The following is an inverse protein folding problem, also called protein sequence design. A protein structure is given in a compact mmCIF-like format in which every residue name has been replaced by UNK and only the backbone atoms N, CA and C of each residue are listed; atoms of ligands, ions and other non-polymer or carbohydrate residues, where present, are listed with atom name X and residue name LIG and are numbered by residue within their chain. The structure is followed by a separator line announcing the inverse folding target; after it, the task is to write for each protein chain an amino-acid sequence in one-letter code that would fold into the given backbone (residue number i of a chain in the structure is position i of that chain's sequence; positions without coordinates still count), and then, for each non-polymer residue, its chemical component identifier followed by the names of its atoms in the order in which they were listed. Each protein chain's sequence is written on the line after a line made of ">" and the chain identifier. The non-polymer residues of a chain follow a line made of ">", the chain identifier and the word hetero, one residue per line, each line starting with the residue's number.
data_IF_509273757021
#
_entry.id   IF_509273757021
#
_cell.length_a   1.000
_cell.length_b   1.000
_cell.length_c   1.000
_cell.angle_alpha   90.00
_cell.angle_beta   90.00
_cell.angle_gamma   90.00
#
_symmetry.space_group_name_H-M   'P 1'
#
loop_
_entity.id
_entity.type
_entity.pdbx_description
1 polymer ?
#
# COMPACT_ATOMS: atom_id res chain seq x y z
N UNK A 1 34.47 7.45 7.53
CA UNK A 1 35.42 7.49 7.77
C UNK A 1 35.81 6.50 7.06
N UNK A 2 38.01 6.75 6.24
CA UNK A 2 37.94 6.26 5.40
C UNK A 2 39.78 6.49 5.61
N UNK A 3 40.20 5.41 6.03
CA UNK A 3 41.72 5.01 7.19
C UNK A 3 42.50 4.27 6.72
N UNK A 4 43.56 4.55 6.61
CA UNK A 4 44.56 3.40 6.28
C UNK A 4 44.46 2.20 4.73
N UNK A 5 43.90 3.62 4.40
CA UNK A 5 43.95 2.41 2.27
C UNK A 5 45.28 3.17 1.61
N UNK A 6 45.44 2.36 0.44
CA UNK A 6 46.29 2.68 -0.53
C UNK A 6 45.58 2.48 -2.16
N UNK A 7 45.36 4.16 -2.68
CA UNK A 7 44.89 3.90 -3.63
C UNK A 7 45.55 4.00 -4.92
N UNK A 8 45.95 3.63 -6.08
CA UNK A 8 46.69 3.86 -7.09
C UNK A 8 46.50 3.66 -7.99
N UNK A 9 46.46 4.96 -9.84
CA UNK A 9 46.30 4.78 -10.86
C UNK A 9 46.80 4.96 -11.50
N UNK A 10 47.44 4.61 -12.89
CA UNK A 10 47.99 4.40 -13.72
C UNK A 10 47.79 4.28 -15.35
N UNK A 11 47.23 4.99 -15.84
CA UNK A 11 46.73 5.49 -17.03
C UNK A 11 46.30 6.26 -17.58
N UNK A 12 45.75 6.85 -18.45
CA UNK A 12 45.45 8.21 -19.08
C UNK A 12 44.87 9.18 -18.65
N UNK A 13 44.07 8.97 -17.19
CA UNK A 13 42.84 9.39 -16.42
C UNK A 13 42.77 9.65 -15.09
N UNK A 14 42.01 10.61 -14.48
CA UNK A 14 42.64 11.36 -13.34
C UNK A 14 42.28 9.85 -12.39
N UNK A 15 42.50 10.36 -11.04
CA UNK A 15 41.75 10.23 -9.63
C UNK A 15 41.09 11.21 -9.12
N UNK A 16 39.53 10.88 -9.18
CA UNK A 16 39.20 11.69 -8.58
C UNK A 16 38.09 11.51 -7.05
N UNK A 17 38.28 12.09 -6.24
CA UNK A 17 37.65 11.76 -4.56
C UNK A 17 36.94 12.95 -4.39
N UNK A 18 35.77 12.60 -4.63
CA UNK A 18 34.84 13.35 -3.84
C UNK A 18 34.26 13.28 -2.62
N UNK A 19 34.58 14.58 -1.49
CA UNK A 19 34.36 14.64 -0.55
C UNK A 19 33.26 15.66 -0.43
N UNK A 20 31.92 15.89 -0.94
CA UNK A 20 30.87 16.64 -0.83
C UNK A 20 30.31 16.58 0.17
N UNK A 21 29.93 15.24 1.16
CA UNK A 21 29.80 15.02 2.34
C UNK A 21 30.67 15.55 3.76
N UNK A 22 29.90 14.90 4.73
CA UNK A 22 31.07 15.18 5.76
C UNK A 22 32.16 14.52 6.14
N UNK A 23 33.43 14.26 5.85
CA UNK A 23 34.46 13.16 6.14
C UNK A 23 35.18 12.78 7.36
N UNK A 24 35.86 11.48 7.40
CA UNK A 24 37.06 11.88 8.46
C UNK A 24 37.95 11.01 7.28
N UNK A 25 39.13 11.35 7.09
CA UNK A 25 39.99 10.72 6.34
C UNK A 25 41.55 10.60 6.56
N UNK A 26 42.14 9.40 7.17
CA UNK A 26 43.32 9.68 7.76
C UNK A 26 44.27 8.49 7.51
N UNK A 27 45.54 8.88 7.51
CA UNK A 27 46.45 7.93 7.20
C UNK A 27 46.47 7.05 5.61
N UNK A 28 45.66 8.05 4.80
CA UNK A 28 45.72 6.99 3.58
C UNK A 28 47.28 7.53 2.30
N UNK A 29 47.53 6.71 1.81
CA UNK A 29 48.14 6.66 0.35
C UNK A 29 47.70 6.77 -0.85
N UNK A 30 47.82 7.78 -1.88
CA UNK A 30 46.89 7.80 -3.04
C UNK A 30 48.06 8.42 -4.15
N UNK A 31 48.43 7.84 -4.81
CA UNK A 31 49.42 7.53 -5.78
C UNK A 31 48.69 7.61 -7.69
N UNK A 32 49.01 8.68 -8.04
CA UNK A 32 48.56 8.51 -9.48
C UNK A 32 49.82 8.93 -10.57
N UNK A 33 49.62 8.38 -11.37
CA UNK A 33 50.95 8.22 -12.81
C UNK A 33 49.75 8.59 -13.97
N UNK A 34 49.00 9.58 -13.67
CA UNK A 34 47.77 9.25 -14.80
C UNK A 34 48.47 11.02 -15.33
N UNK A 35 48.07 11.31 -16.83
CA UNK A 35 48.10 12.80 -17.43
C UNK A 35 47.07 13.37 -16.39
N UNK A 36 45.96 13.33 -16.19
CA UNK A 36 44.99 14.15 -15.02
C UNK A 36 45.32 14.24 -14.29
N UNK A 37 46.27 13.85 -13.20
CA UNK A 37 46.44 13.77 -11.74
C UNK A 37 45.82 13.23 -11.05
N UNK A 38 45.30 13.87 -9.71
CA UNK A 38 44.44 13.62 -8.59
C UNK A 38 43.23 14.92 -8.32
N UNK A 39 42.46 15.01 -8.35
CA UNK A 39 41.21 15.94 -8.13
C UNK A 39 40.63 15.51 -6.93
N UNK A 40 40.86 16.39 -5.85
CA UNK A 40 40.23 16.56 -4.34
C UNK A 40 39.09 17.39 -4.47
N UNK A 41 37.49 17.35 -4.16
CA UNK A 41 36.16 17.91 -3.92
C UNK A 41 36.43 17.69 -2.41
N UNK A 42 36.67 19.21 -1.62
CA UNK A 42 36.29 19.37 -0.14
C UNK A 42 35.21 20.15 0.35
N UNK A 43 34.25 20.03 -1.23
CA UNK A 43 33.43 20.68 -0.67
C UNK A 43 32.18 20.75 0.57
N UNK A 44 32.09 19.74 1.14
CA UNK A 44 31.63 19.46 2.18
C UNK A 44 32.68 19.55 3.41
N UNK A 45 31.90 19.12 4.96
CA UNK A 45 32.47 19.15 6.02
C UNK A 45 33.62 18.05 6.19
N UNK A 46 34.77 18.01 6.12
CA UNK A 46 36.16 17.38 5.95
C UNK A 46 37.34 17.19 7.30
N UNK A 47 37.68 16.52 7.62
CA UNK A 47 38.69 16.31 8.69
C UNK A 47 39.62 15.44 8.24
N UNK A 48 41.14 15.67 7.43
CA UNK A 48 41.98 15.29 6.43
C UNK A 48 43.03 15.57 7.24
N UNK A 49 43.89 14.46 7.71
CA UNK A 49 44.43 13.98 8.78
C UNK A 49 45.42 13.18 8.07
N UNK A 50 47.15 13.17 8.09
CA UNK A 50 48.23 12.52 7.76
C UNK A 50 47.94 11.70 6.18
N UNK A 51 47.44 12.42 5.24
CA UNK A 51 47.24 11.60 4.11
C UNK A 51 48.46 12.03 3.56
N UNK A 52 49.00 11.31 2.04
CA UNK A 52 49.58 11.44 0.97
C UNK A 52 49.38 11.08 0.03
N UNK A 53 49.24 12.28 -0.57
CA UNK A 53 48.88 12.10 -1.97
C UNK A 53 50.11 12.86 -3.15
N UNK A 54 50.16 11.49 -4.53
CA UNK A 54 51.45 11.83 -4.74
C UNK A 54 51.03 11.84 -6.46
N UNK A 55 51.52 12.98 -7.14
CA UNK A 55 51.19 13.06 -8.35
C UNK A 55 52.50 12.59 -9.19
N UNK A 56 52.51 11.84 -10.60
CA UNK A 56 53.73 11.51 -11.35
C UNK A 56 53.85 12.30 -13.14
N UNK A 57 52.55 12.80 -13.29
CA UNK A 57 52.44 13.34 -14.30
C UNK A 57 51.77 14.55 -15.01
N UNK A 58 51.22 15.03 -15.81
CA UNK A 58 51.24 16.44 -16.36
C UNK A 58 50.53 17.29 -16.24
N UNK A 59 49.20 16.86 -15.49
CA UNK A 59 47.87 17.75 -14.56
C UNK A 59 48.16 17.76 -13.43
N UNK A 60 48.90 17.93 -12.49
CA UNK A 60 49.27 17.80 -11.54
C UNK A 60 48.24 17.32 -10.03
N UNK A 61 48.02 18.19 -9.01
CA UNK A 61 47.34 17.82 -8.07
C UNK A 61 45.93 19.08 -8.15
N UNK A 62 44.40 19.00 -8.14
CA UNK A 62 43.77 20.18 -7.92
C UNK A 62 43.11 19.65 -6.33
N UNK A 63 43.00 20.84 -5.67
CA UNK A 63 41.97 20.90 -4.82
C UNK A 63 40.99 21.72 -5.04
N UNK A 64 39.42 21.57 -4.37
CA UNK A 64 38.78 22.27 -4.65
C UNK A 64 38.14 22.52 -3.07
N UNK A 65 37.75 24.26 -3.07
CA UNK A 65 37.33 23.85 -1.30
C UNK A 65 35.81 24.94 -1.55
N UNK A 66 34.61 24.44 -0.91
CA UNK A 66 33.42 25.08 -1.25
C UNK A 66 32.88 24.75 -0.23
N UNK A 67 32.94 24.24 1.34
CA UNK A 67 32.38 24.59 2.46
C UNK A 67 32.60 25.59 2.77
N UNK A 68 31.96 25.19 4.66
CA UNK A 68 32.71 26.32 5.61
C UNK A 68 33.43 26.05 6.72
N UNK A 69 33.58 24.29 6.87
CA UNK A 69 34.72 24.37 8.09
C UNK A 69 35.68 22.79 7.71
N UNK A 70 36.20 22.76 6.73
CA UNK A 70 37.29 21.79 6.78
C UNK A 70 38.81 21.75 7.84
N UNK A 71 38.93 20.85 8.12
CA UNK A 71 40.44 20.31 8.93
C UNK A 71 41.04 19.69 7.85
N UNK A 72 41.95 20.57 7.61
CA UNK A 72 43.37 19.58 7.12
C UNK A 72 44.65 19.89 7.22
N UNK A 73 45.00 18.83 8.49
CA UNK A 73 46.40 19.00 8.89
C UNK A 73 47.30 17.93 8.24
N UNK A 74 48.95 17.82 8.87
CA UNK A 74 49.58 16.70 8.67
C UNK A 74 49.79 16.19 7.10
N UNK A 75 48.61 16.50 6.00
CA UNK A 75 49.14 15.86 4.93
C UNK A 75 50.14 16.14 4.30
N UNK A 76 50.56 15.37 3.15
CA UNK A 76 52.11 15.36 2.51
C UNK A 76 51.17 15.17 0.45
N UNK A 77 51.84 16.17 -0.16
CA UNK A 77 51.12 16.47 -1.23
C UNK A 77 52.20 16.76 -2.22
N UNK A 78 52.38 15.92 -3.22
CA UNK A 78 53.92 15.72 -3.94
C UNK A 78 53.62 15.54 -5.41
N UNK A 79 53.68 16.76 -6.21
CA UNK A 79 53.99 16.64 -7.12
C UNK A 79 55.38 16.48 -8.22
N UNK A 80 55.60 15.93 -9.14
CA UNK A 80 57.11 14.64 -9.63
C UNK A 80 56.94 15.46 -10.82
N UNK A 81 58.21 15.49 -11.72
CA UNK A 81 59.10 16.33 -12.65
C UNK A 81 58.63 15.97 -13.89
N UNK A 82 57.50 16.34 -14.39
CA UNK A 82 57.10 16.14 -15.87
C UNK A 82 55.77 16.96 -16.32
N UNK A 83 54.98 17.64 -15.20
CA UNK A 83 53.58 18.50 -15.06
C UNK A 83 54.37 19.83 -15.80
N UNK A 84 52.75 19.63 -16.52
CA UNK A 84 52.51 21.35 -16.91
C UNK A 84 51.78 22.36 -16.25
N UNK A 85 51.35 21.11 -15.25
CA UNK A 85 50.55 22.16 -14.19
C UNK A 85 50.62 21.00 -12.91
N UNK A 86 51.35 22.01 -11.61
CA UNK A 86 51.73 22.20 -10.24
C UNK A 86 50.48 21.65 -9.34
N UNK A 87 50.92 21.67 -8.42
CA UNK A 87 49.58 21.85 -7.34
C UNK A 87 48.81 23.06 -7.27
N UNK A 88 47.47 22.87 -7.27
CA UNK A 88 46.73 23.61 -7.53
C UNK A 88 45.55 24.05 -6.37
N UNK A 89 45.17 24.87 -5.50
CA UNK A 89 44.25 25.21 -4.29
C UNK A 89 44.55 26.12 -3.64
N UNK A 90 43.43 26.58 -2.77
CA UNK A 90 43.70 27.86 -2.01
C UNK A 90 43.09 27.65 -0.80
N UNK A 91 43.68 27.43 0.21
CA UNK A 91 42.55 27.06 1.80
C UNK A 91 41.67 28.56 2.00
N UNK A 92 40.72 27.90 2.46
CA UNK A 92 39.83 29.44 1.93
C UNK A 92 39.72 29.90 3.82
N UNK A 93 39.40 31.25 4.16
CA UNK A 93 39.89 32.19 5.51
C UNK A 93 39.44 31.27 6.58
N UNK A 94 37.99 30.65 6.33
CA UNK A 94 37.53 29.48 7.38
C UNK A 94 37.77 27.96 7.40
N UNK A 95 39.06 27.30 6.46
CA UNK A 95 39.41 26.40 6.91
C UNK A 95 40.42 26.39 7.74
N UNK A 96 40.81 25.35 8.46
CA UNK A 96 42.29 24.64 9.33
C UNK A 96 43.44 24.33 8.45
N UNK A 97 44.05 25.01 7.78
CA UNK A 97 45.23 24.05 7.08
C UNK A 97 46.21 24.35 7.65
N UNK A 98 46.88 22.99 8.46
CA UNK A 98 47.72 23.59 9.33
C UNK A 98 48.90 22.05 9.24
N UNK A 99 50.58 22.52 9.06
CA UNK A 99 51.26 21.50 8.97
C UNK A 99 50.99 20.46 7.98
N UNK A 100 50.51 21.00 6.69
CA UNK A 100 50.76 20.03 5.29
C UNK A 100 51.82 20.33 5.07
N UNK A 101 52.58 19.33 4.17
CA UNK A 101 53.96 19.30 3.63
C UNK A 101 53.37 19.60 1.94
N UNK A 102 53.99 20.43 1.17
CA UNK A 102 53.92 20.34 0.02
C UNK A 102 55.10 20.29 -0.82
N UNK A 103 55.36 19.51 -1.86
CA UNK A 103 56.04 19.66 -2.41
C UNK A 103 55.72 19.76 -4.05
N UNK A 104 56.20 20.79 -4.90
CA UNK A 104 56.22 20.20 -6.59
C UNK A 104 57.09 20.85 -7.14
N UNK A 105 57.50 19.81 -8.35
CA UNK A 105 58.45 20.11 -8.88
C UNK A 105 58.69 20.99 -9.81
N UNK A 106 57.73 21.15 -10.35
CA UNK A 106 57.11 21.90 -11.95
C UNK A 106 57.46 22.77 -12.22
N UNK A 107 58.24 23.52 -11.19
CA UNK A 107 59.31 24.78 -12.01
C UNK A 107 60.61 24.98 -11.43
N UNK A 108 61.88 24.71 -12.72
CA UNK A 108 62.68 24.78 -12.26
C UNK A 108 63.81 26.28 -12.08
N UNK A 109 62.70 26.99 -11.17
CA UNK A 109 62.97 28.05 -10.67
C UNK A 109 62.43 28.22 -9.33
N UNK A 110 63.46 27.64 -8.11
CA UNK A 110 62.88 27.46 -6.47
C UNK A 110 61.97 26.30 -6.28
N UNK A 111 62.33 25.01 -5.72
CA UNK A 111 61.73 24.18 -4.84
C UNK A 111 61.43 24.88 -3.45
N UNK A 112 59.73 25.13 -3.66
CA UNK A 112 59.15 25.64 -2.60
C UNK A 112 58.79 24.62 -1.70
N UNK A 113 59.62 24.21 -0.50
CA UNK A 113 58.91 23.57 1.12
C UNK A 113 58.36 24.84 1.47
N UNK A 114 56.63 24.68 1.68
CA UNK A 114 56.10 25.70 2.53
C UNK A 114 55.59 24.56 3.37
N UNK A 115 56.07 24.61 5.09
CA UNK A 115 55.07 23.74 6.16
C UNK A 115 54.64 25.66 6.48
N UNK A 116 53.21 25.16 6.53
CA UNK A 116 52.21 25.81 6.85
C UNK A 116 52.16 25.96 8.73
N UNK A 117 53.00 27.11 8.87
CA UNK A 117 52.76 26.28 10.72
C UNK A 117 51.72 28.32 11.62
N UNK A 118 50.48 28.03 10.96
CA UNK A 118 48.98 28.31 11.59
C UNK A 118 48.91 29.42 12.39
N UNK A 119 50.23 30.53 12.57
CA UNK A 119 49.90 31.41 13.17
C UNK A 119 50.28 33.16 12.52
N UNK A 120 48.94 34.00 12.25
CA UNK A 120 49.34 35.26 12.20
C UNK A 120 48.50 35.36 10.68
N UNK A 121 48.04 37.23 10.59
CA UNK A 121 47.31 37.24 9.50
C UNK A 121 48.64 38.08 8.74
N UNK A 122 50.12 36.96 8.51
CA UNK A 122 51.05 37.62 7.20
C UNK A 122 50.80 36.60 6.75
N UNK A 123 51.29 37.28 5.40
CA UNK A 123 51.40 36.80 3.94
C UNK A 123 52.40 36.50 4.14
N UNK A 124 52.20 34.76 3.98
CA UNK A 124 53.10 34.00 3.43
C UNK A 124 52.95 33.96 1.75
N UNK A 125 53.69 34.36 1.15
CA UNK A 125 53.09 34.71 -0.26
C UNK A 125 53.46 33.06 -0.83
N UNK A 126 51.39 33.02 -0.92
CA UNK A 126 51.33 32.40 -2.17
C UNK A 126 51.47 33.95 -3.11
N UNK A 127 52.70 33.98 -4.07
CA UNK A 127 53.05 35.19 -4.38
C UNK A 127 51.78 34.68 -5.60
N UNK A 128 51.10 36.04 -6.10
CA UNK A 128 50.23 35.43 -7.00
C UNK A 128 51.39 36.07 -8.50
N UNK A 129 50.88 34.89 -9.25
CA UNK A 129 52.15 34.68 -10.83
C UNK A 129 51.81 36.25 -11.09
N UNK A 130 52.69 37.30 -10.32
CA UNK A 130 52.61 38.39 -10.67
C UNK A 130 54.04 38.90 -11.36
N UNK A 131 54.21 38.33 -12.59
CA UNK A 131 55.62 38.96 -13.09
C UNK A 131 55.82 37.87 -14.52
N UNK A 132 54.92 37.68 -15.26
CA UNK A 132 55.07 37.12 -16.47
C UNK A 132 53.68 37.74 -17.58
N UNK A 133 53.99 38.92 -18.44
CA UNK A 133 52.95 39.03 -19.30
C UNK A 133 52.64 37.86 -20.31
N UNK A 134 51.85 36.78 -19.86
CA UNK A 134 51.63 35.61 -20.47
C UNK A 134 51.15 34.65 -20.25
N UNK A 135 50.85 34.82 -18.65
CA UNK A 135 50.18 33.45 -17.64
C UNK A 135 48.48 33.33 -18.14
N UNK A 136 48.07 33.18 -19.43
CA UNK A 136 46.63 32.94 -19.51
C UNK A 136 46.04 32.35 -19.47
N UNK A 137 46.64 30.83 -19.33
CA UNK A 137 46.39 29.85 -19.18
C UNK A 137 46.23 28.78 -17.98
N UNK A 138 46.05 29.05 -16.69
CA UNK A 138 45.96 28.54 -15.23
C UNK A 138 44.31 28.19 -15.14
N UNK A 139 43.83 27.29 -15.89
CA UNK A 139 42.79 27.02 -16.07
C UNK A 139 42.68 25.61 -14.58
N UNK A 140 41.74 25.83 -13.46
CA UNK A 140 42.12 25.16 -12.42
C UNK A 140 41.73 23.42 -13.18
N UNK A 141 41.21 22.55 -13.15
CA UNK A 141 40.90 21.42 -13.49
C UNK A 141 39.31 21.62 -13.16
N UNK A 142 38.67 22.16 -13.71
CA UNK A 142 37.90 22.28 -13.66
C UNK A 142 36.84 20.56 -13.03
N UNK A 143 36.34 20.82 -11.59
CA UNK A 143 35.31 19.91 -11.32
C UNK A 143 35.54 18.90 -12.15
N UNK A 144 35.98 17.87 -12.37
CA UNK A 144 35.28 17.13 -13.56
C UNK A 144 34.01 16.08 -12.78
N UNK A 145 33.32 16.47 -14.00
CA UNK A 145 32.13 16.23 -14.08
C UNK A 145 31.58 14.34 -13.50
N UNK A 146 31.58 14.56 -12.34
CA UNK A 146 31.55 12.73 -11.40
C UNK A 146 30.50 12.33 -12.79
N UNK A 147 30.74 11.29 -13.35
CA UNK A 147 29.58 10.72 -14.00
C UNK A 147 28.35 10.37 -13.13
N UNK A 148 27.56 11.17 -12.59
CA UNK A 148 26.37 11.24 -12.01
C UNK A 148 25.64 10.30 -12.78
N UNK A 149 25.13 9.28 -12.30
CA UNK A 149 23.74 8.20 -12.51
C UNK A 149 22.63 8.54 -12.11
N UNK A 150 22.15 7.43 -13.16
CA UNK A 150 20.34 7.33 -12.46
C UNK A 150 20.69 6.49 -10.98
N UNK A 151 20.00 6.83 -9.94
CA UNK A 151 19.94 5.39 -8.65
C UNK A 151 19.81 4.01 -9.08
N UNK A 152 20.33 3.40 -8.13
CA UNK A 152 20.20 2.40 -7.88
C UNK A 152 18.03 1.99 -7.37
N UNK A 153 17.81 0.54 -7.74
CA UNK A 153 16.36 0.70 -7.90
C UNK A 153 15.85 0.77 -6.18
N UNK A 154 14.76 1.28 -5.84
CA UNK A 154 14.15 1.19 -4.47
C UNK A 154 14.49 -0.60 -4.03
N UNK A 155 14.25 -0.64 -2.70
CA UNK A 155 14.15 -2.24 -2.41
C UNK A 155 13.47 -2.12 -1.35
N UNK A 156 13.11 -3.21 -0.53
CA UNK A 156 12.17 -3.52 0.01
C UNK A 156 10.80 -3.22 0.16
N UNK A 157 10.05 -2.93 -1.36
CA UNK A 157 9.06 -2.85 -1.98
C UNK A 157 7.96 -3.99 -0.69
N UNK A 158 7.15 -3.32 -0.12
CA UNK A 158 5.97 -4.27 0.58
C UNK A 158 4.13 -3.82 0.09
N UNK A 159 3.60 -4.77 -0.13
CA UNK A 159 2.15 -4.46 -0.48
C UNK A 159 1.20 -5.03 0.60
N UNK A 160 0.43 -3.98 1.10
CA UNK A 160 -0.57 -4.63 2.12
C UNK A 160 -2.10 -4.10 1.62
N UNK A 161 -2.66 -5.29 1.24
CA UNK A 161 -4.36 -5.32 0.90
C UNK A 161 -5.22 -4.20 1.72
N UNK A 162 -6.22 -3.76 1.14
CA UNK A 162 -7.19 -3.45 2.04
C UNK A 162 -8.53 -3.80 1.44
N UNK A 163 -9.26 -2.54 1.74
CA UNK A 163 -11.16 -2.38 0.57
C UNK A 163 -10.75 -1.74 -0.74
N UNK A 164 -10.38 -2.16 -1.57
CA UNK A 164 -10.62 -1.40 -3.00
C UNK A 164 -9.16 -0.87 -3.33
N UNK A 165 -8.20 -0.97 -2.37
CA UNK A 165 -7.11 -0.25 -2.11
C UNK A 165 -5.46 -1.37 -1.99
N UNK A 166 -4.76 -1.00 -1.87
CA UNK A 166 -3.10 -1.29 -1.82
C UNK A 166 -2.50 -0.36 -1.19
N UNK A 167 -1.97 -0.35 0.08
CA UNK A 167 -0.66 0.44 0.32
C UNK A 167 0.81 0.21 0.34
N UNK A 168 1.80 0.98 -0.51
CA UNK A 168 3.19 0.19 -0.80
C UNK A 168 3.94 1.02 0.24
N UNK A 169 5.10 0.69 0.64
CA UNK A 169 5.83 0.60 1.61
C UNK A 169 7.36 0.41 0.83
N UNK A 170 8.14 1.59 0.75
CA UNK A 170 9.72 0.97 -0.17
C UNK A 170 10.87 1.93 0.91
N UNK A 171 11.90 1.03 0.79
CA UNK A 171 13.08 2.00 1.13
C UNK A 171 13.94 2.53 -0.21
N UNK A 172 14.38 3.86 0.31
CA UNK A 172 15.32 5.11 -0.84
C UNK A 172 16.03 3.75 -1.24
N UNK A 173 16.95 4.21 -2.64
CA UNK A 173 17.54 3.61 -3.10
C UNK A 173 19.16 3.78 -2.34
N UNK A 174 19.82 2.24 -2.30
CA UNK A 174 21.35 1.88 -1.44
C UNK A 174 21.90 2.88 -1.97
N UNK A 175 22.44 4.09 -3.30
CA UNK A 175 22.97 4.64 -3.92
C UNK A 175 22.21 5.61 -4.80
N UNK A 176 21.95 6.76 -4.66
CA UNK A 176 21.48 8.25 -5.76
C UNK A 176 22.14 8.39 -6.80
N UNK A 177 23.09 7.58 -7.40
CA UNK A 177 24.06 8.20 -8.32
C UNK A 177 24.21 9.38 -8.48
N UNK A 178 24.69 9.73 -7.42
CA UNK A 178 25.20 11.23 -6.66
C UNK A 178 24.39 12.52 -6.79
N UNK A 179 22.91 12.10 -7.06
CA UNK A 179 21.89 13.42 -6.90
C UNK A 179 20.91 12.58 -6.63
N UNK A 180 20.08 13.95 -5.60
CA UNK A 180 19.22 13.54 -4.85
C UNK A 180 17.63 13.33 -5.15
N UNK A 181 17.35 12.05 -5.06
CA UNK A 181 16.32 11.39 -5.35
C UNK A 181 14.73 12.47 -5.41
N UNK A 182 14.16 12.59 -6.36
CA UNK A 182 13.28 13.76 -6.32
C UNK A 182 11.81 13.37 -6.00
N UNK A 183 11.09 12.25 -6.70
CA UNK A 183 10.38 11.93 -6.77
C UNK A 183 10.19 9.88 -7.13
N UNK A 184 9.31 9.16 -7.24
CA UNK A 184 9.22 7.90 -7.48
C UNK A 184 8.08 7.32 -8.66
N UNK A 185 8.32 6.92 -9.60
CA UNK A 185 7.00 6.45 -10.16
C UNK A 185 6.70 4.69 -9.78
N UNK A 186 5.33 4.46 -9.37
CA UNK A 186 5.23 3.13 -9.17
C UNK A 186 4.64 2.74 -9.85
N UNK A 187 4.80 1.36 -10.82
CA UNK A 187 4.09 0.67 -11.62
C UNK A 187 3.42 -0.51 -11.73
N UNK A 188 2.36 -0.39 -11.85
CA UNK A 188 1.10 -1.49 -11.69
C UNK A 188 0.23 -2.01 -12.77
N UNK A 189 -0.10 -3.20 -12.64
CA UNK A 189 -1.14 -3.93 -13.95
C UNK A 189 -1.49 -5.10 -12.95
N UNK A 190 -2.13 -5.99 -13.91
CA UNK A 190 -3.09 -7.20 -13.81
C UNK A 190 -2.21 -8.23 -13.75
N UNK A 191 -1.65 -8.41 -14.40
CA UNK A 191 -0.62 -9.55 -14.88
C UNK A 191 1.18 -9.24 -14.33
N UNK A 192 1.46 -9.90 -13.95
CA UNK A 192 3.20 -9.86 -13.49
C UNK A 192 3.93 -10.08 -14.52
N UNK A 193 4.59 -8.55 -14.43
CA UNK A 193 5.96 -8.06 -15.32
C UNK A 193 5.15 -7.51 -16.70
N UNK A 194 4.01 -6.90 -16.44
CA UNK A 194 3.04 -6.44 -17.23
C UNK A 194 2.19 -5.02 -16.60
N UNK A 195 2.78 -3.96 -16.45
CA UNK A 195 2.45 -2.57 -16.00
C UNK A 195 1.29 -1.84 -16.89
N UNK A 196 0.35 -1.76 -16.50
CA UNK A 196 -0.38 -0.83 -17.94
C UNK A 196 -0.82 0.62 -17.47
N UNK A 197 -0.36 0.78 -16.10
CA UNK A 197 -0.89 1.99 -15.44
C UNK A 197 0.63 2.28 -14.55
N UNK A 198 0.81 3.92 -14.03
CA UNK A 198 1.81 4.46 -13.43
C UNK A 198 1.44 5.52 -12.68
N UNK A 199 1.92 5.89 -11.38
CA UNK A 199 1.67 7.07 -10.71
C UNK A 199 3.34 7.59 -10.67
N UNK A 200 3.61 8.90 -10.67
CA UNK A 200 4.33 10.14 -10.01
C UNK A 200 3.81 9.92 -8.54
N UNK A 201 4.89 10.04 -7.91
CA UNK A 201 4.88 10.21 -6.13
C UNK A 201 5.85 11.42 -5.87
N UNK A 202 5.45 12.42 -4.93
CA UNK A 202 6.77 12.77 -4.55
C UNK A 202 8.15 12.18 -3.88
N UNK A 203 9.18 12.78 -2.77
CA UNK A 203 10.20 11.91 -2.67
C UNK A 203 9.61 11.23 -1.13
N UNK A 204 8.57 10.35 -1.24
CA UNK A 204 7.62 9.27 -0.12
C UNK A 204 8.23 8.28 0.04
N UNK A 205 8.03 7.58 0.33
CA UNK A 205 8.50 5.89 0.78
C UNK A 205 7.38 5.39 1.05
N UNK A 206 5.98 5.69 1.08
CA UNK A 206 4.43 4.91 1.06
C UNK A 206 4.13 5.58 0.26
N UNK A 207 2.72 5.06 -0.32
CA UNK A 207 1.60 5.11 -1.06
C UNK A 207 0.41 4.33 -0.82
N UNK A 208 -0.73 5.12 -1.10
CA UNK A 208 -1.33 4.18 -1.00
C UNK A 208 -2.60 4.29 -2.29
N UNK A 209 -2.72 3.26 -2.91
CA UNK A 209 -3.40 2.91 -4.30
C UNK A 209 -5.25 2.71 -4.11
N UNK A 210 -6.38 3.47 -4.41
CA UNK A 210 -7.27 3.57 -4.42
C UNK A 210 -7.88 3.52 -5.28
N UNK A 211 -9.48 2.86 -5.90
CA UNK A 211 -9.98 2.37 -6.42
C UNK A 211 -9.77 1.13 -7.61
N UNK A 212 -8.92 -0.06 -6.73
CA UNK A 212 -8.64 -0.89 -7.14
C UNK A 212 -9.97 -2.10 -6.91
N UNK A 213 -9.73 -2.81 -7.82
CA UNK A 213 -11.42 -4.21 -7.62
C UNK A 213 -11.25 -5.02 -6.65
N UNK A 214 -11.81 -5.65 -5.58
CA UNK A 214 -11.80 -6.39 -4.81
C UNK A 214 -11.70 -7.68 -5.35
N UNK A 215 -10.74 -8.73 -4.72
CA UNK A 215 -10.63 -10.15 -5.63
C UNK A 215 -9.82 -10.29 -6.90
N UNK A 216 -9.10 -8.78 -7.46
CA UNK A 216 -7.88 -8.84 -8.46
C UNK A 216 -6.94 -8.71 -7.84
N UNK A 217 -6.08 -9.44 -8.19
CA UNK A 217 -4.50 -9.41 -8.00
C UNK A 217 -3.97 -8.33 -8.79
N UNK A 218 -2.95 -7.34 -7.85
CA UNK A 218 -2.64 -6.55 -8.80
C UNK A 218 -0.90 -7.00 -8.44
N UNK A 219 0.21 -6.64 -9.67
CA UNK A 219 1.21 -6.44 -9.32
C UNK A 219 1.73 -4.98 -9.78
N UNK A 220 2.97 -4.68 -8.40
CA UNK A 220 3.38 -3.59 -8.40
C UNK A 220 5.24 -3.68 -8.53
N UNK A 221 5.42 -2.52 -8.94
CA UNK A 221 6.65 -2.13 -8.74
C UNK A 221 7.04 -0.35 -8.98
N UNK A 222 8.41 0.22 -8.28
CA UNK A 222 8.67 1.28 -8.16
C UNK A 222 10.24 1.78 -8.45
N UNK A 223 9.98 2.88 -8.91
CA UNK A 223 11.67 3.53 -9.45
C UNK A 223 11.55 4.88 -8.72
N UNK A 224 12.46 5.33 -8.91
CA UNK A 224 13.29 6.32 -8.11
C UNK A 224 13.73 7.53 -9.29
N UNK A 225 13.66 8.45 -9.38
CA UNK A 225 14.40 9.92 -10.62
C UNK A 225 15.05 10.44 -9.64
N UNK A 226 16.15 11.17 -10.13
CA UNK A 226 16.98 12.05 -9.68
C UNK A 226 17.43 12.58 -11.35
N UNK A 227 17.97 14.05 -11.37
CA UNK A 227 18.21 14.73 -12.38
C UNK A 227 19.13 13.85 -13.62
N UNK A 228 19.54 13.12 -13.20
CA UNK A 228 19.69 12.24 -14.87
C UNK A 228 18.87 11.25 -15.01
N UNK A 229 18.48 10.90 -14.75
CA UNK A 229 16.98 9.66 -14.70
C UNK A 229 16.52 9.13 -14.10
N UNK A 230 15.65 8.03 -14.69
CA UNK A 230 15.14 7.18 -13.60
C UNK A 230 15.83 6.06 -13.13
N UNK A 231 15.95 5.34 -12.40
CA UNK A 231 16.31 4.06 -12.05
C UNK A 231 15.54 2.93 -12.65
N UNK A 232 16.46 1.33 -12.60
CA UNK A 232 15.47 -0.13 -12.80
C UNK A 232 14.60 0.15 -11.48
N UNK A 233 13.65 -0.64 -11.74
CA UNK A 233 12.11 -1.20 -11.09
C UNK A 233 13.13 -1.70 -9.72
N UNK A 234 12.43 -1.72 -8.99
CA UNK A 234 12.11 -2.50 -7.64
C UNK A 234 12.29 -3.99 -8.13
N UNK A 235 11.84 -4.87 -6.87
CA UNK A 235 11.62 -6.27 -6.69
C UNK A 235 9.99 -6.07 -7.03
N UNK A 236 9.72 -6.82 -8.03
CA UNK A 236 8.06 -6.97 -7.65
C UNK A 236 7.21 -7.27 -6.46
N UNK A 237 6.27 -6.59 -6.05
CA UNK A 237 5.12 -7.39 -5.17
C UNK A 237 3.92 -7.45 -5.60
N UNK A 238 2.97 -7.90 -5.24
CA UNK A 238 1.80 -8.87 -5.55
C UNK A 238 0.38 -8.42 -4.19
N UNK A 239 -0.64 -7.98 -4.66
CA UNK A 239 -1.64 -7.99 -3.88
C UNK A 239 -3.01 -8.32 -4.45
N UNK A 240 -3.82 -8.54 -3.44
CA UNK A 240 -5.47 -8.47 -3.56
C UNK A 240 -6.41 -8.24 -2.73
N UNK A 241 -6.52 -6.92 -3.16
CA UNK A 241 -7.71 -5.99 -2.50
C UNK A 241 -9.30 -6.77 -1.86
N UNK A 242 -9.50 -7.21 -0.82
CA UNK A 242 -10.38 -7.75 -0.19
C UNK A 242 -10.94 -7.03 1.34
N UNK A 243 -12.53 -6.94 1.41
CA UNK A 243 -12.94 -7.12 1.98
C UNK A 243 -13.85 -7.82 3.27
N UNK A 244 -14.87 -7.88 4.10
CA UNK A 244 -15.98 -8.59 4.24
C UNK A 244 -16.84 -8.29 3.25
N UNK A 245 -17.84 -9.86 2.98
CA UNK A 245 -18.77 -9.53 2.38
C UNK A 245 -19.77 -8.60 2.66
N UNK A 246 -20.64 -8.51 1.50
CA UNK A 246 -21.99 -7.22 1.60
C UNK A 246 -22.84 -8.31 2.07
N UNK A 247 -23.74 -7.50 3.04
CA UNK A 247 -25.57 -8.44 3.47
C UNK A 247 -25.73 -9.65 2.58
N UNK A 248 -26.16 -10.70 3.02
CA UNK A 248 -27.42 -11.66 2.44
C UNK A 248 -28.45 -10.60 2.18
N UNK A 249 -29.67 -11.31 0.59
CA UNK A 249 -30.12 -10.55 0.24
C UNK A 249 -31.46 -11.51 0.82
N UNK A 250 -32.47 -10.85 0.62
CA UNK A 250 -33.94 -11.07 0.66
C UNK A 250 -34.43 -12.01 1.20
N UNK A 251 -33.98 -12.11 2.29
CA UNK A 251 -34.15 -13.19 4.04
C UNK A 251 -35.91 -13.11 3.89
N UNK A 252 -36.27 -14.70 4.01
CA UNK A 252 -37.79 -14.76 4.37
C UNK A 252 -37.55 -15.74 5.72
N UNK A 253 -38.75 -15.97 6.25
CA UNK A 253 -38.90 -16.76 7.16
C UNK A 253 -39.96 -17.31 7.06
N UNK A 254 -40.58 -18.33 6.97
CA UNK A 254 -41.16 -19.49 6.84
C UNK A 254 -41.61 -20.26 7.84
N UNK A 255 -42.63 -20.12 8.68
CA UNK A 255 -43.43 -20.61 9.64
C UNK A 255 -44.06 -22.06 9.64
N UNK A 256 -43.61 -23.07 10.62
CA UNK A 256 -43.87 -24.60 10.32
C UNK A 256 -44.33 -24.89 11.75
N UNK A 257 -44.15 -26.15 11.94
CA UNK A 257 -44.60 -26.41 13.54
C UNK A 257 -43.62 -27.04 14.01
N UNK A 258 -43.56 -25.65 15.41
CA UNK A 258 -42.53 -25.92 16.27
C UNK A 258 -40.81 -25.45 15.61
N UNK A 259 -41.00 -24.94 14.40
CA UNK A 259 -40.12 -24.78 13.65
C UNK A 259 -40.28 -23.38 12.41
N UNK A 260 -39.27 -23.15 11.69
CA UNK A 260 -39.00 -21.52 10.83
C UNK A 260 -38.05 -22.09 10.32
N UNK A 261 -38.45 -21.90 9.03
CA UNK A 261 -37.54 -22.47 7.82
C UNK A 261 -36.98 -21.20 7.13
N UNK A 262 -35.59 -20.60 7.16
CA UNK A 262 -35.07 -19.55 6.56
C UNK A 262 -34.92 -19.82 5.63
N UNK A 263 -35.18 -18.95 4.36
CA UNK A 263 -34.19 -19.02 2.98
C UNK A 263 -33.83 -17.54 2.78
N UNK A 264 -32.69 -17.11 2.05
CA UNK A 264 -32.06 -16.12 1.71
C UNK A 264 -31.29 -16.25 0.13
N UNK A 265 -30.92 -15.01 -0.14
CA UNK A 265 -30.14 -14.93 -1.52
C UNK A 265 -28.83 -14.91 -0.79
N UNK A 266 -27.74 -14.89 -1.97
CA UNK A 266 -25.92 -15.06 -1.34
C UNK A 266 -26.02 -13.18 -1.65
N UNK A 267 -25.03 -12.72 -0.84
CA UNK A 267 -24.28 -11.34 -1.15
C UNK A 267 -24.24 -10.93 -2.59
N UNK A 268 -24.72 -9.37 -2.78
CA UNK A 268 -24.31 -8.92 -3.60
C UNK A 268 -22.99 -8.87 -4.51
N UNK A 269 -21.76 -8.48 -3.12
CA UNK A 269 -20.47 -8.82 -2.93
C UNK A 269 -20.08 -9.37 -1.93
N UNK A 270 -19.26 -10.64 -2.58
CA UNK A 270 -18.57 -11.09 -1.59
C UNK A 270 -17.70 -10.62 -1.19
N UNK A 271 -16.85 -9.37 -1.37
CA UNK A 271 -15.63 -8.65 -0.65
C UNK A 271 -14.10 -8.88 -1.23
N UNK A 272 -14.56 -9.93 -2.52
CA UNK A 272 -13.16 -10.28 -3.48
C UNK A 272 -13.04 -11.92 -2.91
N UNK A 273 -13.84 -12.23 -1.58
CA UNK A 273 -13.24 -13.64 -1.10
C UNK A 273 -14.21 -14.30 -1.47
N UNK A 274 -14.67 -15.75 -1.68
CA UNK A 274 -15.75 -16.63 -1.79
C UNK A 274 -16.35 -16.64 -0.48
N UNK A 275 -17.57 -16.88 -0.34
CA UNK A 275 -17.95 -16.86 0.92
C UNK A 275 -17.75 -18.71 1.64
N UNK A 276 -17.77 -18.46 3.11
CA UNK A 276 -17.49 -19.69 3.25
C UNK A 276 -18.48 -20.45 4.36
N UNK A 277 -19.33 -19.31 5.01
CA UNK A 277 -20.32 -19.86 6.44
C UNK A 277 -21.07 -18.55 5.84
N UNK A 278 -22.63 -18.98 6.63
CA UNK A 278 -23.86 -17.75 6.75
C UNK A 278 -23.37 -17.98 8.55
N UNK A 279 -24.00 -16.90 9.29
CA UNK A 279 -24.46 -17.06 10.19
C UNK A 279 -25.92 -16.04 10.57
N UNK A 280 -26.48 -16.80 11.23
CA UNK A 280 -28.22 -16.77 11.42
C UNK A 280 -27.93 -16.35 12.74
N UNK A 281 -28.59 -15.21 13.23
CA UNK A 281 -29.22 -14.20 14.62
C UNK A 281 -30.57 -14.68 14.19
N UNK A 282 -30.98 -15.04 15.48
CA UNK A 282 -32.12 -14.59 15.73
C UNK A 282 -33.07 -14.67 17.88
N UNK A 283 -33.80 -13.94 18.12
CA UNK A 283 -34.47 -13.37 19.15
C UNK A 283 -35.95 -13.20 19.08
N UNK A 284 -36.69 -12.93 20.16
CA UNK A 284 -37.81 -12.78 20.17
C UNK A 284 -37.99 -10.77 20.10
N UNK A 285 -37.65 -10.09 20.60
CA UNK A 285 -37.84 -8.55 20.11
C UNK A 285 -37.03 -8.00 18.87
N UNK A 286 -37.82 -7.24 18.04
CA UNK A 286 -37.12 -6.75 16.93
C UNK A 286 -35.72 -6.13 17.28
N UNK A 287 -35.06 -6.50 16.80
CA UNK A 287 -33.65 -6.00 16.64
C UNK A 287 -32.29 -6.15 17.61
N UNK A 288 -33.05 -7.43 18.47
CA UNK A 288 -32.40 -8.29 19.64
C UNK A 288 -32.07 -9.37 19.18
N UNK A 289 -30.80 -9.92 19.20
CA UNK A 289 -30.61 -11.64 18.63
C UNK A 289 -30.12 -12.04 20.09
N UNK A 290 -30.61 -12.63 20.64
CA UNK A 290 -29.76 -13.61 21.84
C UNK A 290 -29.65 -14.57 21.49
N UNK A 291 -30.01 -14.90 20.11
CA UNK A 291 -28.91 -16.77 19.62
C UNK A 291 -28.13 -16.09 18.29
N UNK A 292 -27.59 -17.36 18.35
CA UNK A 292 -27.00 -17.28 16.97
C UNK A 292 -26.48 -18.48 16.50
N UNK A 293 -26.58 -19.02 14.87
CA UNK A 293 -26.48 -20.37 14.72
C UNK A 293 -25.47 -19.95 13.25
N UNK A 294 -23.93 -20.77 13.16
CA UNK A 294 -23.10 -20.59 12.50
C UNK A 294 -23.51 -21.61 11.28
N UNK A 295 -24.26 -21.58 10.40
CA UNK A 295 -24.58 -22.14 9.19
C UNK A 295 -23.04 -22.39 8.07
N UNK A 296 -23.25 -23.80 7.69
CA UNK A 296 -22.64 -23.56 6.31
C UNK A 296 -22.55 -22.37 5.21
N UNK A 297 -22.31 -23.27 4.17
CA UNK A 297 -21.87 -22.58 2.62
C UNK A 297 -23.60 -22.75 2.00
N UNK A 298 -24.17 -22.62 2.69
CA UNK A 298 -25.80 -22.67 2.13
C UNK A 298 -26.88 -21.64 2.24
N UNK A 299 -28.07 -21.46 1.63
CA UNK A 299 -29.09 -20.28 1.36
C UNK A 299 -30.06 -20.80 1.75
N UNK A 300 -30.56 -21.61 2.40
CA UNK A 300 -32.04 -22.06 3.71
C UNK A 300 -31.01 -22.45 4.82
N UNK A 301 -31.88 -22.42 5.96
CA UNK A 301 -32.00 -23.36 7.28
C UNK A 301 -33.00 -22.91 8.03
N UNK A 302 -33.30 -24.12 8.17
CA UNK A 302 -34.56 -24.61 9.41
C UNK A 302 -34.28 -24.63 11.14
N UNK A 303 -34.26 -23.71 11.66
CA UNK A 303 -34.59 -23.74 13.15
C UNK A 303 -35.45 -24.74 14.03
N UNK A 304 -35.40 -25.59 14.33
CA UNK A 304 -36.17 -26.48 15.38
C UNK A 304 -36.27 -25.82 16.60
N UNK A 305 -37.59 -26.73 17.65
CA UNK A 305 -37.93 -26.56 19.01
C UNK A 305 -37.70 -24.89 19.32
N UNK A 306 -38.75 -24.18 18.29
CA UNK A 306 -39.31 -22.94 18.39
C UNK A 306 -40.61 -22.90 19.17
N UNK A 307 -41.00 -22.14 20.56
CA UNK A 307 -42.19 -22.09 21.10
C UNK A 307 -43.07 -21.49 19.62
N UNK A 308 -44.85 -22.13 19.49
CA UNK A 308 -45.07 -22.03 18.94
C UNK A 308 -46.21 -20.71 19.74
N UNK A 309 -46.72 -20.02 18.65
CA UNK A 309 -47.30 -18.38 19.05
C UNK A 309 -46.26 -17.15 19.34
N UNK A 310 -45.09 -17.33 19.90
CA UNK A 310 -43.99 -16.57 20.00
C UNK A 310 -43.70 -16.00 18.38
N UNK A 311 -43.57 -14.63 18.57
CA UNK A 311 -43.07 -14.50 17.03
C UNK A 311 -41.48 -14.19 17.89
N UNK A 312 -40.59 -14.81 16.11
CA UNK A 312 -38.89 -14.50 16.33
C UNK A 312 -38.88 -13.68 15.46
N UNK A 313 -38.12 -13.22 15.53
CA UNK A 313 -36.93 -12.16 14.52
C UNK A 313 -35.54 -12.60 14.25
N UNK A 314 -35.32 -12.63 12.78
CA UNK A 314 -34.20 -13.15 12.24
C UNK A 314 -33.20 -12.16 11.45
N UNK A 315 -32.04 -12.15 11.36
CA UNK A 315 -31.38 -11.81 10.17
C UNK A 315 -30.21 -12.61 10.50
N UNK A 316 -29.61 -12.84 8.82
CA UNK A 316 -28.36 -13.46 8.30
C UNK A 316 -27.01 -12.81 8.11
N UNK A 317 -25.87 -12.99 8.39
CA UNK A 317 -24.65 -12.31 7.77
C UNK A 317 -23.82 -13.50 6.88
N UNK A 318 -23.06 -12.98 5.94
CA UNK A 318 -22.08 -13.57 5.25
C UNK A 318 -20.85 -13.82 6.09
N UNK A 319 -20.23 -14.86 6.02
CA UNK A 319 -18.50 -14.84 6.38
C UNK A 319 -17.77 -15.27 5.14
N UNK A 320 -16.28 -14.27 4.56
CA UNK A 320 -15.32 -15.26 3.77
C UNK A 320 -14.10 -15.09 4.62
N UNK A 321 -13.09 -14.55 4.10
CA UNK A 321 -12.24 -15.33 4.43
C UNK A 321 -11.13 -14.13 5.01
N UNK A 322 -11.89 -13.16 5.10
CA UNK A 322 -11.86 -11.51 5.48
C UNK A 322 -12.45 -11.45 7.24
N UNK A 323 -13.60 -11.84 6.99
CA UNK A 323 -14.48 -11.84 8.33
C UNK A 323 -15.88 -11.89 7.75
N UNK A 324 -16.64 -11.62 8.94
CA UNK A 324 -18.30 -11.53 8.93
C UNK A 324 -18.44 -10.24 8.58
N UNK A 325 -19.52 -10.08 7.41
CA UNK A 325 -20.42 -9.14 6.99
C UNK A 325 -21.41 -8.71 7.39
N UNK A 326 -21.67 -7.32 7.16
CA UNK A 326 -22.98 -7.59 7.56
C UNK A 326 -23.83 -7.72 7.54
N UNK A 327 -25.38 -7.57 8.90
CA UNK A 327 -26.21 -8.55 8.56
C UNK A 327 -27.12 -8.26 7.68
N UNK A 328 -28.02 -9.12 6.98
CA UNK A 328 -29.49 -8.51 6.18
C UNK A 328 -30.18 -7.98 7.19
N UNK A 329 -31.57 -7.74 6.75
CA UNK A 329 -32.48 -7.37 6.64
C UNK A 329 -33.43 -8.21 7.64
N UNK A 330 -34.34 -7.58 8.50
CA UNK A 330 -34.67 -8.30 9.61
C UNK A 330 -35.88 -8.83 8.98
N UNK A 331 -36.07 -10.46 9.49
CA UNK A 331 -37.16 -11.42 9.00
C UNK A 331 -38.21 -11.49 9.73
N UNK A 332 -39.18 -12.23 9.85
CA UNK A 332 -39.86 -12.54 11.24
C UNK A 332 -41.20 -13.15 11.03
N UNK A 333 -41.41 -14.46 11.90
CA UNK A 333 -42.40 -15.37 11.78
C UNK A 333 -42.49 -15.60 12.84
N UNK A 334 -43.88 -16.41 13.09
CA UNK A 334 -44.59 -17.14 14.14
C UNK A 334 -44.82 -18.39 13.99
N UNK A 335 -44.42 -19.27 14.84
CA UNK A 335 -44.38 -20.93 14.10
C UNK A 335 -45.55 -21.18 15.09
N UNK A 336 -46.24 -21.96 14.18
CA UNK A 336 -47.85 -22.59 14.39
C UNK A 336 -47.81 -23.45 14.97
N UNK A 337 -48.77 -23.98 16.06
CA UNK A 337 -49.33 -25.21 16.20
C UNK A 337 -49.83 -26.21 15.30
N UNK A 338 -49.83 -27.44 14.67
CA UNK A 338 -50.11 -28.27 13.94
C UNK A 338 -51.53 -27.28 14.34
N UNK A 339 -52.41 -26.99 12.59
CA UNK A 339 -53.94 -26.68 12.70
C UNK A 339 -54.31 -28.41 12.56
N UNK A 340 -55.26 -27.91 13.52
CA UNK A 340 -56.11 -29.02 13.58
C UNK A 340 -57.29 -28.70 12.46
N UNK A 341 -57.30 -29.15 11.18
CA UNK A 341 -58.21 -28.19 10.57
C UNK A 341 -59.78 -28.28 11.10
N UNK A 342 -60.40 -26.99 11.26
CA UNK A 342 -61.30 -27.16 12.08
C UNK A 342 -62.52 -27.80 11.22
N UNK A 343 -63.43 -28.97 12.04
CA UNK A 343 -64.16 -29.73 10.94
C UNK A 343 -65.14 -28.49 10.35
N UNK A 344 -65.18 -28.24 9.17
CA UNK A 344 -65.87 -27.58 8.12
C UNK A 344 -67.26 -28.14 8.63
N UNK A 345 -68.00 -27.77 9.47
CA UNK A 345 -69.52 -27.83 9.31
C UNK A 345 -70.00 -26.55 8.26
N UNK A 346 -70.30 -28.31 7.11
CA UNK A 346 -70.74 -27.67 5.93
C UNK A 346 -72.18 -27.11 6.75
N UNK A 347 -72.79 -25.75 6.47
CA UNK A 347 -73.87 -25.20 6.66
C UNK A 347 -74.29 -25.77 5.42
N UNK A 348 -74.62 -25.97 4.72
CA UNK A 348 -75.64 -27.12 3.99
C UNK A 348 -76.03 -28.21 4.33
N UNK A 349 -75.39 -29.23 5.21
CA UNK A 349 -76.05 -29.97 6.05
C UNK A 349 -76.91 -29.82 7.07
N UNK A 350 -76.56 -28.26 7.59
CA UNK A 350 -77.55 -28.20 8.89
C UNK A 350 -78.92 -27.80 8.45
N UNK A 351 -79.07 -27.00 6.88
CA UNK A 351 -79.89 -26.67 5.66
C UNK A 351 -80.88 -27.81 5.35
N UNK A 352 -80.21 -28.79 5.10
CA UNK A 352 -80.93 -30.11 4.49
C UNK A 352 -81.94 -30.80 5.75
N UNK A 353 -81.29 -30.94 6.93
CA UNK A 353 -82.34 -31.26 8.41
C UNK A 353 -83.14 -30.78 8.59
N UNK A 354 -82.93 -29.55 8.56
CA UNK A 354 -84.18 -27.80 8.75
C UNK A 354 -85.27 -28.10 8.29
N UNK A 355 -84.68 -28.27 6.80
CA UNK A 355 -85.72 -28.82 5.62
C UNK A 355 -86.25 -29.89 5.38
N UNK A 356 -85.45 -30.92 5.70
CA UNK A 356 -86.51 -32.27 5.92
C UNK A 356 -87.56 -32.29 6.76
N UNK A 357 -87.51 -31.91 8.13
CA UNK A 357 -88.39 -31.35 9.45
C UNK A 357 -89.26 -30.66 8.78
N UNK A 358 -89.41 -29.48 7.96
CA UNK A 358 -90.48 -28.71 7.55
C UNK A 358 -91.46 -29.17 6.94
N UNK A 359 -90.76 -30.04 6.19
CA UNK A 359 -91.11 -30.73 4.79
C UNK A 359 -92.23 -32.02 5.60
N UNK A 360 -91.46 -32.88 6.38
CA UNK A 360 -92.47 -33.90 7.17
C UNK A 360 -93.74 -32.94 7.98
N UNK A 361 -93.51 -31.58 8.55
CA UNK A 361 -94.42 -31.34 9.35
C UNK A 361 -95.44 -30.68 8.32
N UNK A 362 -95.00 -30.33 7.18
CA UNK A 362 -96.20 -29.64 6.21
C UNK A 362 -96.83 -30.48 5.31
N UNK A 363 -96.33 -31.86 5.45
CA UNK A 363 -96.68 -33.16 4.66
C UNK A 363 -97.50 -33.70 5.87
N UNK A 364 -97.53 -33.44 7.20
CA UNK A 364 -98.47 -33.71 7.67
C UNK A 364 -99.73 -33.17 8.41
N UNK A 365 -99.30 -32.09 7.82
CA UNK A 365 -100.37 -31.16 8.06
C UNK A 365 -101.65 -30.87 6.37
N UNK A 366 -100.55 -31.23 6.01
CA UNK A 366 -101.80 -31.62 4.42
C UNK A 366 -102.25 -32.52 3.99
N UNK A 367 -102.19 -33.66 5.11
CA UNK A 367 -102.64 -35.42 5.32
C UNK A 367 -104.13 -35.05 5.83
N UNK A 368 -103.46 -34.41 7.45
CA UNK A 368 -104.85 -33.94 8.35
C UNK A 368 -105.56 -32.52 7.31
N UNK A 369 -105.97 -32.18 6.67
CA UNK A 369 -106.42 -31.26 5.96
C UNK A 369 -107.27 -31.68 4.92
N UNK A 370 -106.35 -32.85 4.11
CA UNK A 370 -106.95 -33.62 3.32
C UNK A 370 -108.23 -34.52 4.31
N UNK A 371 -107.83 -35.17 4.73
CA UNK A 371 -108.88 -36.29 6.08
C UNK A 371 -109.94 -35.45 5.95
N UNK A 372 -109.86 -34.18 6.51
CA UNK A 372 -110.71 -33.18 7.08
C UNK A 372 -112.01 -32.97 5.95
N UNK A 373 -111.08 -32.14 4.88
CA UNK A 373 -112.08 -32.09 3.84
C UNK A 373 -112.94 -33.58 3.07
N UNK A 374 -112.01 -34.30 2.92
CA UNK A 374 -112.40 -35.99 2.84
C UNK A 374 -113.88 -36.41 3.42
N UNK A 375 -113.86 -36.26 4.90
CA UNK A 375 -114.72 -36.05 5.99
C UNK A 375 -115.86 -35.23 6.17
N UNK A 376 -115.83 -33.78 5.49
CA UNK A 376 -116.92 -32.91 5.49
C UNK A 376 -117.30 -33.16 3.86
N UNK A 377 -116.94 -33.39 2.66
CA UNK A 377 -117.68 -33.93 1.39
C UNK A 377 -118.39 -35.38 1.60
N UNK A 378 -117.59 -36.42 2.38
CA UNK A 378 -118.81 -37.12 2.47
C UNK A 378 -120.16 -37.15 3.54
N UNK A 379 -119.93 -36.17 4.31
CA UNK A 379 -121.10 -35.69 5.39
C UNK A 379 -121.84 -34.90 4.32
N UNK A 380 -121.06 -33.90 3.12
CA UNK A 380 -122.09 -33.51 2.19
C UNK A 380 -122.75 -34.45 1.52
N UNK A 381 -122.56 -35.33 1.21
CA UNK A 381 -123.16 -36.53 0.64
C UNK A 381 -123.87 -37.04 0.92
N UNK A 382 -123.45 -37.06 2.38
CA UNK A 382 -125.16 -37.89 3.47
C UNK A 382 -125.50 -37.20 3.76
N UNK A 383 -125.80 -35.55 3.43
CA UNK A 383 -126.94 -34.39 3.24
C UNK A 383 -127.79 -34.07 2.16
N UNK A 384 -127.38 -34.82 0.89
CA UNK A 384 -127.78 -34.83 -0.32
C UNK A 384 -128.98 -36.10 -0.85
N UNK A 385 -128.64 -37.46 -0.17
CA UNK A 385 -128.98 -38.26 -0.25
C UNK A 385 -130.57 -38.10 1.33
#
# INVERSE_FOLDING_TARGET
>A
SITNNNCSYNSRYGIVLDFSGSNNITNNNCSSNSWYGIYLDFSGNNNITCNNFYNNKRYGLSIEYDSTENTIHHNNFWQNNNASKGISGNCQAHDNCSRNCWYDNTKKEGNYWSNWDGNGWGTASAYPIAGLAGASDYYPLSKPVGIYTVPSPPHNLTAIAGNGNVTLSWEPPVDNGGMTVTNYTIYYGTSSGNYTTHITVGNLTTWTITNLTNGQRYYFTVSAMNAVGESPESNEVSAMPCTMPSPPQNLTAIAGEGNITLSWEVPEDSGGMPITNYKIYYGTTPGNYTWSITAGNVTSYTITNLSNGQTYYFAVSAINGVGEGARSNEASAVPQGKQIAEPRIDLIAGICVIGALVAILAFWIMKKKQKKSQKNAKMFLLFLL
#
